data_IF_907805502163
#
_entry.id   IF_907805502163
#
_cell.length_a   1.000
_cell.length_b   1.000
_cell.length_c   1.000
_cell.angle_alpha   90.00
_cell.angle_beta   90.00
_cell.angle_gamma   90.00
#
_symmetry.space_group_name_H-M   'P 1'
#
loop_
_entity.id
_entity.type
_entity.pdbx_description
1 polymer ?
#
# COMPACT_ATOMS: atom_id res chain seq x y z
N UNK A 1 -14.91 9.26 8.78
CA UNK A 1 -14.07 9.00 7.84
C UNK A 1 -14.70 8.15 7.24
N UNK A 2 -15.06 7.15 7.52
CA UNK A 2 -16.31 6.70 6.48
C UNK A 2 -17.04 6.93 5.85
N UNK A 3 -17.87 8.14 5.87
CA UNK A 3 -18.60 9.02 5.58
C UNK A 3 -18.50 9.43 3.90
N UNK A 4 -17.35 9.73 4.00
CA UNK A 4 -16.45 10.52 2.59
C UNK A 4 -16.35 8.96 1.53
N UNK A 5 -15.64 8.27 1.90
CA UNK A 5 -15.23 7.24 0.99
C UNK A 5 -16.92 6.49 0.73
N UNK A 6 -18.19 6.60 2.06
CA UNK A 6 -19.25 6.09 1.50
C UNK A 6 -19.96 6.91 -0.18
N UNK A 7 -19.79 7.79 -0.20
CA UNK A 7 -20.71 9.20 -0.71
C UNK A 7 -19.45 8.75 -2.19
N UNK A 8 -17.90 9.27 -1.77
CA UNK A 8 -17.58 9.08 -3.54
C UNK A 8 -17.50 7.47 -3.67
N UNK A 9 -18.16 6.31 -3.13
CA UNK A 9 -17.90 5.00 -3.77
C UNK A 9 -19.65 5.06 -4.37
N UNK A 10 -20.25 5.52 -3.96
CA UNK A 10 -21.80 5.61 -4.54
C UNK A 10 -21.97 6.66 -5.68
N UNK A 11 -20.83 7.65 -5.80
CA UNK A 11 -20.98 8.80 -7.27
C UNK A 11 -20.33 8.35 -7.94
N UNK A 12 -19.25 7.20 -7.48
CA UNK A 12 -18.72 6.20 -8.80
C UNK A 12 -19.28 4.91 -8.93
N UNK A 13 -20.23 4.73 -8.67
CA UNK A 13 -21.14 3.40 -8.50
C UNK A 13 -20.43 2.08 -8.33
N UNK A 14 -19.81 1.90 -7.24
CA UNK A 14 -18.78 1.16 -6.87
C UNK A 14 -19.51 0.22 -6.00
N UNK A 15 -19.57 -0.68 -6.30
CA UNK A 15 -20.20 -1.71 -5.52
C UNK A 15 -19.45 -1.69 -3.65
N UNK A 16 -20.13 -1.93 -2.80
CA UNK A 16 -19.27 -1.67 -1.76
C UNK A 16 -18.49 -2.57 -1.40
N UNK A 17 -18.52 -3.76 -1.98
CA UNK A 17 -17.52 -4.44 -1.96
C UNK A 17 -16.37 -4.68 -2.80
N UNK A 18 -16.84 -3.77 -4.32
CA UNK A 18 -15.96 -3.29 -4.77
C UNK A 18 -14.41 -2.45 -4.51
N UNK A 19 -15.54 -1.42 -3.57
CA UNK A 19 -14.57 -0.46 -3.00
C UNK A 19 -13.66 -0.92 -2.04
N UNK A 20 -13.85 -1.96 -0.78
CA UNK A 20 -13.37 -2.95 0.31
C UNK A 20 -12.33 -3.19 -0.67
N UNK A 21 -12.34 -3.88 -2.10
CA UNK A 21 -11.65 -4.83 -2.61
C UNK A 21 -10.39 -3.47 -3.35
N UNK A 22 -11.18 -2.65 -3.48
CA UNK A 22 -9.66 -1.41 -3.85
C UNK A 22 -9.10 -1.29 -3.15
N UNK A 23 -9.48 -0.84 -1.80
CA UNK A 23 -8.75 -0.59 -0.92
C UNK A 23 -7.88 -1.34 -0.11
N UNK A 24 -8.02 -2.70 -0.32
CA UNK A 24 -7.51 -3.97 -0.08
C UNK A 24 -6.04 -4.32 -0.69
N UNK A 25 -6.43 -3.70 -2.24
CA UNK A 25 -5.71 -3.81 -3.46
C UNK A 25 -4.88 -2.81 -3.30
N UNK A 26 -4.55 -1.37 -3.33
CA UNK A 26 -4.05 -0.13 -2.97
C UNK A 26 -3.20 -0.69 -1.52
N UNK A 27 -3.85 -0.81 -0.56
CA UNK A 27 -2.78 -1.09 0.68
C UNK A 27 -1.80 -2.58 0.24
N UNK A 28 -2.30 -3.20 -0.19
CA UNK A 28 -1.52 -4.58 -0.36
C UNK A 28 -0.10 -3.93 -0.93
N UNK A 29 -0.15 -3.37 -2.58
CA UNK A 29 0.49 -2.62 -3.85
C UNK A 29 1.61 -1.89 -2.73
N UNK A 30 0.52 -1.05 -1.81
CA UNK A 30 2.02 -0.42 -1.43
C UNK A 30 2.40 -0.80 0.17
N UNK A 31 2.30 -1.98 0.75
CA UNK A 31 2.72 -2.60 1.61
C UNK A 31 3.76 -3.65 1.09
N UNK A 32 3.36 -3.97 0.10
CA UNK A 32 4.36 -4.93 -0.25
C UNK A 32 5.72 -4.15 -1.50
N UNK A 33 5.63 -2.93 -1.72
CA UNK A 33 6.83 -2.44 -2.90
C UNK A 33 7.23 -1.70 -1.33
N UNK A 34 7.11 -0.89 -0.22
CA UNK A 34 7.51 -0.39 0.94
C UNK A 34 8.62 -1.62 1.78
N UNK A 35 7.75 -3.11 1.96
CA UNK A 35 8.57 -3.89 2.55
C UNK A 35 9.57 -4.85 1.22
N UNK A 36 9.47 -4.51 0.29
CA UNK A 36 10.34 -4.93 -0.61
C UNK A 36 11.61 -3.83 -1.12
N UNK A 37 11.29 -2.50 -0.06
CA UNK A 37 12.51 -0.87 -0.77
C UNK A 37 12.03 -0.28 -2.10
N UNK A 38 11.17 -1.00 -2.74
CA UNK A 38 11.14 -0.68 -4.47
C UNK A 38 11.01 1.01 -4.10
N UNK A 39 11.67 1.50 -5.28
CA UNK A 39 12.22 2.86 -5.37
C UNK A 39 10.59 3.42 -6.09
N UNK A 40 10.16 4.62 -5.70
CA UNK A 40 8.92 5.26 -6.49
C UNK A 40 8.70 5.15 -8.25
N UNK A 41 10.06 5.05 -8.68
CA UNK A 41 9.92 5.06 -10.24
C UNK A 41 9.89 3.59 -10.42
N UNK A 42 10.15 2.80 -9.86
CA UNK A 42 10.30 1.31 -10.18
C UNK A 42 8.80 1.08 -9.99
N UNK A 43 7.96 1.65 -8.85
CA UNK A 43 6.73 1.07 -8.73
C UNK A 43 5.83 1.90 -9.54
N UNK A 44 5.91 3.13 -10.50
CA UNK A 44 4.86 3.47 -10.95
C UNK A 44 5.15 2.77 -12.38
N UNK A 45 6.61 2.30 -13.00
CA UNK A 45 6.56 1.62 -13.96
C UNK A 45 6.07 0.14 -13.58
N UNK A 46 5.89 -0.62 -12.80
CA UNK A 46 4.98 -1.71 -12.48
C UNK A 46 3.58 -1.30 -12.76
N UNK A 47 3.17 -0.03 -12.08
CA UNK A 47 1.61 0.05 -12.39
C UNK A 47 0.92 0.68 -13.84
N UNK A 48 1.98 0.83 -14.19
CA UNK A 48 2.03 1.15 -15.99
C UNK A 48 1.65 -0.16 -16.54
N UNK A 49 2.65 -0.99 -16.08
CA UNK A 49 2.64 -2.21 -16.80
C UNK A 49 1.35 -3.40 -16.74
N UNK A 50 0.57 -3.26 -15.55
CA UNK A 50 -0.43 -3.41 -14.89
C UNK A 50 -2.10 -2.98 -15.56
N UNK A 51 -1.54 -2.05 -16.09
CA UNK A 51 -2.56 -1.25 -17.09
C UNK A 51 -3.11 -0.23 -16.50
N UNK A 52 -2.51 0.35 -15.31
CA UNK A 52 -3.35 1.34 -14.95
C UNK A 52 -2.87 2.79 -15.59
N UNK A 53 -3.74 3.79 -15.54
CA UNK A 53 -3.51 5.01 -16.24
C UNK A 53 -2.41 5.56 -15.55
N UNK A 54 -1.73 6.11 -16.50
CA UNK A 54 -0.34 7.07 -16.31
C UNK A 54 -0.55 8.06 -15.13
N UNK A 55 -1.48 8.43 -15.52
CA UNK A 55 -2.51 9.82 -14.20
C UNK A 55 -2.42 9.07 -12.66
N UNK A 56 -3.05 8.26 -12.83
CA UNK A 56 -3.26 7.30 -11.24
C UNK A 56 -1.80 6.35 -10.94
N UNK A 57 -1.28 5.69 -11.44
CA UNK A 57 -0.37 5.33 -11.71
C UNK A 57 0.77 6.28 -10.45
N UNK A 58 1.04 7.89 -11.50
CA UNK A 58 1.66 8.71 -10.91
C UNK A 58 1.53 9.56 -9.36
N UNK A 59 0.11 9.57 -9.51
CA UNK A 59 -0.66 9.72 -8.43
C UNK A 59 -0.42 8.81 -6.89
N UNK A 60 -0.82 7.30 -7.36
CA UNK A 60 -0.28 6.49 -6.36
C UNK A 60 1.16 6.68 -5.67
N UNK A 61 2.18 6.83 -6.97
CA UNK A 61 3.70 6.52 -6.67
C UNK A 61 3.63 7.71 -5.68
N UNK A 62 3.33 9.25 -6.29
CA UNK A 62 3.30 10.19 -5.25
C UNK A 62 3.16 10.28 -3.58
N UNK A 63 1.86 9.53 -3.40
CA UNK A 63 1.48 9.51 -2.16
C UNK A 63 2.03 8.12 -1.45
N UNK A 64 3.07 7.23 -2.53
CA UNK A 64 3.92 6.22 -2.02
C UNK A 64 4.99 6.90 -1.56
N UNK A 65 5.50 8.07 -2.19
CA UNK A 65 6.68 8.90 -2.06
C UNK A 65 6.91 9.56 -0.76
N UNK A 66 6.26 9.94 -0.30
CA UNK A 66 5.27 11.44 0.33
C UNK A 66 5.50 10.21 2.15
N UNK A 67 4.94 9.42 1.86
CA UNK A 67 4.74 8.42 2.94
C UNK A 67 5.85 7.20 3.22
N UNK A 68 7.12 7.15 2.37
CA UNK A 68 7.68 5.91 2.10
C UNK A 68 8.53 5.66 3.45
N UNK A 69 9.35 6.92 4.13
CA UNK A 69 9.89 7.07 5.21
C UNK A 69 8.63 6.61 6.14
N UNK A 70 8.18 6.15 6.35
CA UNK A 70 6.72 6.37 7.32
C UNK A 70 6.63 4.94 7.36
N UNK A 71 6.32 4.64 6.50
CA UNK A 71 5.96 3.06 6.07
C UNK A 71 7.34 2.37 6.27
N UNK A 72 8.93 2.53 6.17
CA UNK A 72 9.77 1.78 6.30
C UNK A 72 9.70 2.16 7.81
N UNK A 73 9.78 3.20 8.58
CA UNK A 73 9.93 2.67 9.83
C UNK A 73 9.37 1.77 10.56
N UNK A 74 7.69 2.49 9.88
CA UNK A 74 6.74 1.34 10.52
C UNK A 74 6.90 -0.21 10.40
N UNK A 75 7.59 -0.49 9.22
CA UNK A 75 7.76 -2.52 8.72
C UNK A 75 9.07 -2.51 9.65
N UNK A 76 10.38 -1.52 9.32
CA UNK A 76 11.01 -2.18 10.63
C UNK A 76 10.92 -2.42 11.76
N UNK A 77 9.97 -1.41 12.59
CA UNK A 77 9.37 -1.85 13.83
C UNK A 77 8.91 -3.01 14.27
N UNK A 78 7.62 -3.63 12.78
CA UNK A 78 6.98 -4.22 12.88
C UNK A 78 7.79 -6.24 12.73
N UNK A 79 9.03 -5.90 11.45
CA UNK A 79 9.78 -7.16 11.34
C UNK A 79 10.43 -7.43 12.46
N UNK A 80 11.01 -6.32 13.22
CA UNK A 80 11.99 -7.04 14.12
C UNK A 80 11.09 -7.65 15.32
N UNK A 81 9.96 -7.70 15.26
CA UNK A 81 9.20 -8.66 16.42
C UNK A 81 8.95 -10.06 15.82
N UNK A 82 9.85 -10.59 14.76
CA UNK A 82 9.11 -11.95 14.40
C UNK A 82 10.95 -12.81 14.24
N UNK A 83 11.50 -12.24 15.29
CA UNK A 83 12.71 -13.21 15.58
C UNK A 83 12.56 -13.90 16.80
N UNK A 84 12.26 -15.07 16.82
CA UNK A 84 11.80 -15.94 18.19
C UNK A 84 13.04 -16.36 18.62
N UNK A 85 13.91 -15.67 19.30
CA UNK A 85 14.77 -16.50 20.02
C UNK A 85 14.30 -16.95 21.36
N UNK A 86 14.41 -18.44 20.88
CA UNK A 86 14.39 -19.53 21.94
C UNK A 86 14.95 -19.48 22.98
N UNK A 87 14.29 -19.47 24.17
CA UNK A 87 14.78 -19.26 25.39
C UNK A 87 16.01 -20.47 25.66
N UNK A 88 17.14 -20.56 25.84
CA UNK A 88 17.92 -21.00 25.89
C UNK A 88 17.57 -22.02 27.35
N UNK A 89 17.52 -23.22 27.12
CA UNK A 89 16.76 -24.09 28.01
C UNK A 89 18.54 -25.06 28.78
N UNK A 90 18.21 -24.51 30.15
CA UNK A 90 20.00 -25.06 30.79
C UNK A 90 20.00 -26.24 31.59
#
# INVERSE_FOLDING_TARGET
>A
MYDVVTKLSNDAKFSEEGSRAAVAAVRWVVGSAAGAAVTPAVLDSELQQLGLPKEHAAALTRVYADHLPRLALHLQQASLKECPTEPSNA
#
